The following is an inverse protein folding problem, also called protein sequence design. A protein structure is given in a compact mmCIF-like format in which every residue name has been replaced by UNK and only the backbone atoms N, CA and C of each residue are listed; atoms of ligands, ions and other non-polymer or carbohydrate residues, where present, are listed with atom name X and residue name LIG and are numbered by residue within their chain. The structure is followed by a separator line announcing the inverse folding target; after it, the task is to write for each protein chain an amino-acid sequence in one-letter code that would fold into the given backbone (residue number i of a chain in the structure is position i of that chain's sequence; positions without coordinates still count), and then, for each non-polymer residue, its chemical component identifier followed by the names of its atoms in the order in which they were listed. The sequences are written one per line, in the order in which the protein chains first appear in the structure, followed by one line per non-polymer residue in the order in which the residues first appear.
data_IF_788297899451
#
_entry.id   IF_788297899451
#
_cell.length_a   1.000
_cell.length_b   1.000
_cell.length_c   1.000
_cell.angle_alpha   90.00
_cell.angle_beta   90.00
_cell.angle_gamma   90.00
#
_symmetry.space_group_name_H-M   'P 1'
#
loop_
_entity.id
_entity.type
_entity.pdbx_description
1 polymer ?
#
# COMPACT_ATOMS: atom_id res chain seq x y z
N UNK A 1 20.02 49.30 -16.10
CA UNK A 1 19.36 48.31 -16.76
C UNK A 1 20.13 47.13 -16.77
N UNK A 2 22.07 47.54 -16.94
CA UNK A 2 23.05 46.34 -17.01
C UNK A 2 23.19 45.34 -16.44
N UNK A 3 23.14 45.83 -15.02
CA UNK A 3 23.57 45.27 -13.39
C UNK A 3 22.47 44.54 -12.89
N UNK A 4 20.84 44.70 -13.41
CA UNK A 4 19.65 44.04 -12.63
C UNK A 4 19.94 42.80 -14.05
N UNK A 5 20.09 43.19 -15.16
CA UNK A 5 19.88 41.66 -16.19
C UNK A 5 21.20 41.21 -15.77
N UNK A 6 22.42 41.65 -16.11
CA UNK A 6 23.43 40.38 -14.95
C UNK A 6 22.96 39.77 -13.94
N UNK A 7 22.66 40.59 -13.12
CA UNK A 7 22.03 39.48 -11.89
C UNK A 7 21.12 38.54 -12.09
N UNK A 8 20.12 39.01 -12.91
CA UNK A 8 19.04 38.44 -13.21
C UNK A 8 19.33 36.47 -14.22
N UNK A 9 20.40 37.19 -15.09
CA UNK A 9 21.10 36.16 -15.66
C UNK A 9 22.52 35.22 -14.62
N UNK A 10 22.84 35.57 -13.90
CA UNK A 10 23.16 34.74 -12.98
C UNK A 10 22.75 33.72 -11.88
N UNK A 11 21.58 34.33 -11.72
CA UNK A 11 20.61 33.88 -10.91
C UNK A 11 19.64 32.91 -11.48
N UNK A 12 19.59 32.79 -12.71
CA UNK A 12 19.07 31.75 -13.64
C UNK A 12 20.40 31.04 -14.02
N UNK A 13 21.29 31.24 -13.96
CA UNK A 13 22.53 29.89 -14.06
C UNK A 13 23.10 29.56 -13.11
N UNK A 14 22.56 30.01 -11.86
CA UNK A 14 23.03 29.27 -10.71
C UNK A 14 21.82 28.36 -10.29
N UNK A 15 20.44 28.62 -10.42
CA UNK A 15 19.32 27.70 -10.52
C UNK A 15 19.58 26.66 -11.69
N UNK A 16 20.21 27.04 -13.31
CA UNK A 16 19.88 25.87 -13.56
C UNK A 16 21.29 24.68 -13.29
N UNK A 17 22.80 25.63 -12.75
CA UNK A 17 23.63 24.61 -12.15
C UNK A 17 22.90 23.75 -11.01
N UNK A 18 22.25 24.28 -10.11
CA UNK A 18 21.91 23.97 -9.10
C UNK A 18 20.52 22.20 -9.49
N UNK A 19 19.98 23.05 -10.54
CA UNK A 19 18.67 21.63 -11.03
C UNK A 19 19.65 20.87 -11.79
N UNK A 20 20.60 21.31 -12.40
CA UNK A 20 21.35 20.19 -13.05
C UNK A 20 21.99 18.95 -12.21
N UNK A 21 22.90 19.59 -10.93
CA UNK A 21 23.37 19.13 -10.49
C UNK A 21 22.57 17.80 -9.45
N UNK A 22 21.36 18.32 -8.95
CA UNK A 22 20.21 18.10 -8.36
C UNK A 22 19.68 16.13 -9.68
N UNK A 23 19.70 16.71 -10.62
CA UNK A 23 19.23 15.44 -11.54
C UNK A 23 20.28 14.70 -11.63
N UNK A 24 21.54 14.87 -11.89
CA UNK A 24 22.70 13.92 -11.88
C UNK A 24 22.83 12.76 -10.50
N UNK A 25 22.78 13.47 -9.51
CA UNK A 25 22.67 13.44 -8.08
C UNK A 25 21.71 12.38 -8.43
N UNK A 26 20.49 12.39 -8.93
CA UNK A 26 19.49 11.38 -8.51
C UNK A 26 19.64 10.48 -9.50
N UNK A 27 19.80 10.50 -10.81
CA UNK A 27 20.26 9.46 -12.01
C UNK A 27 21.55 8.74 -10.98
N UNK A 28 22.79 9.06 -10.99
CA UNK A 28 23.36 8.32 -10.09
C UNK A 28 22.46 7.47 -8.59
N UNK A 29 22.18 7.80 -7.89
CA UNK A 29 20.92 7.38 -6.86
C UNK A 29 20.54 6.17 -7.48
N UNK A 30 20.00 6.61 -8.74
CA UNK A 30 18.94 5.71 -9.04
C UNK A 30 19.63 4.40 -9.83
N UNK A 31 20.64 4.74 -10.54
CA UNK A 31 21.44 3.57 -10.96
C UNK A 31 21.80 2.59 -9.90
N UNK A 32 22.63 3.37 -9.14
CA UNK A 32 23.15 2.49 -7.76
C UNK A 32 22.33 1.60 -6.92
N UNK A 33 20.48 2.01 -6.85
CA UNK A 33 19.77 1.28 -6.25
C UNK A 33 19.25 0.41 -6.84
N UNK A 34 19.13 0.23 -8.54
CA UNK A 34 18.98 -0.76 -9.24
C UNK A 34 20.26 -1.91 -9.34
N UNK A 35 20.85 -1.34 -9.53
CA UNK A 35 22.42 -2.31 -9.20
C UNK A 35 22.24 -3.09 -7.72
N UNK A 36 22.25 -2.79 -6.93
CA UNK A 36 21.58 -3.21 -5.16
C UNK A 36 20.18 -4.14 -5.54
N UNK A 37 19.22 -3.30 -5.89
CA UNK A 37 17.91 -4.44 -6.35
C UNK A 37 18.44 -5.51 -7.30
N UNK A 38 19.09 -5.39 -7.69
CA UNK A 38 19.66 -6.21 -9.15
C UNK A 38 20.57 -7.77 -8.38
N UNK A 39 20.74 -7.24 -6.84
CA UNK A 39 21.10 -8.82 -6.35
C UNK A 39 20.15 -9.55 -5.75
N UNK A 40 19.17 -8.87 -5.47
CA UNK A 40 17.63 -9.98 -5.06
C UNK A 40 17.14 -10.19 -6.44
N UNK A 41 17.85 -11.80 -6.56
CA UNK A 41 17.28 -12.95 -7.47
C UNK A 41 17.23 -14.28 -6.99
N UNK A 42 15.69 -14.07 -6.86
CA UNK A 42 15.23 -15.07 -6.30
C UNK A 42 14.47 -16.39 -7.01
N UNK A 43 14.60 -17.62 -7.04
CA UNK A 43 13.64 -18.59 -7.87
C UNK A 43 12.38 -19.46 -7.03
N UNK A 44 11.78 -18.82 -7.38
CA UNK A 44 10.25 -19.84 -6.93
C UNK A 44 10.16 -20.91 -7.17
N UNK A 45 10.37 -22.19 -6.42
CA UNK A 45 10.28 -23.18 -6.74
C UNK A 45 8.37 -23.48 -6.35
N UNK A 46 7.91 -24.39 -7.54
CA UNK A 46 6.52 -24.50 -7.17
C UNK A 46 5.50 -23.40 -6.93
N UNK A 47 5.33 -22.28 -7.42
CA UNK A 47 4.37 -20.91 -7.62
C UNK A 47 3.36 -21.42 -8.06
N UNK A 48 2.43 -21.06 -7.39
CA UNK A 48 0.82 -21.06 -8.44
C UNK A 48 0.81 -20.54 -9.26
N UNK A 49 0.46 -20.59 -10.76
CA UNK A 49 0.11 -19.66 -12.04
C UNK A 49 -1.37 -19.22 -11.93
N UNK A 50 -1.43 -17.98 -12.00
CA UNK A 50 -2.74 -17.32 -12.06
C UNK A 50 -3.01 -17.37 -13.87
N UNK A 51 -4.51 -17.43 -13.69
CA UNK A 51 -4.70 -17.60 -15.21
C UNK A 51 -5.87 -16.34 -15.16
N UNK A 52 -5.76 -15.42 -16.36
CA UNK A 52 -7.44 -14.85 -16.52
C UNK A 52 -8.23 -15.59 -17.37
N UNK A 53 -9.38 -15.54 -16.54
CA UNK A 53 -11.56 -15.89 -17.26
C UNK A 53 -11.39 -15.04 -18.23
N UNK A 54 -12.46 -15.32 -19.06
CA UNK A 54 -13.06 -15.00 -19.77
C UNK A 54 -13.33 -13.31 -19.80
N UNK A 55 -13.50 -12.93 -19.04
CA UNK A 55 -13.98 -11.26 -18.35
C UNK A 55 -12.47 -10.39 -18.23
N UNK A 56 -11.28 -11.57 -18.45
CA UNK A 56 -10.11 -10.84 -18.18
C UNK A 56 -9.69 -10.52 -16.68
N UNK A 57 -9.98 -11.16 -15.89
CA UNK A 57 -9.91 -11.18 -14.39
C UNK A 57 -8.76 -12.17 -13.90
N UNK A 58 -7.77 -11.99 -13.53
CA UNK A 58 -7.12 -13.17 -12.89
C UNK A 58 -7.55 -13.91 -11.90
N UNK A 59 -7.13 -14.87 -11.60
CA UNK A 59 -7.51 -16.04 -10.61
C UNK A 59 -6.30 -16.97 -10.33
N UNK A 60 -6.08 -17.36 -9.33
CA UNK A 60 -6.00 -19.24 -8.43
C UNK A 60 -6.10 -20.18 -8.90
N UNK A 61 -5.89 -21.14 -8.68
CA UNK A 61 -7.30 -22.56 -8.61
C UNK A 61 -5.91 -23.37 -8.16
N UNK A 62 -6.66 -23.62 -6.31
CA UNK A 62 -6.17 -24.08 -5.52
C UNK A 62 -6.59 -24.97 -4.95
N UNK A 63 -7.06 -26.55 -4.50
CA UNK A 63 -7.57 -27.02 -3.34
C UNK A 63 -7.17 -26.88 -1.88
N UNK A 64 -5.38 -26.23 -2.04
CA UNK A 64 -5.06 -26.09 -0.71
C UNK A 64 -5.16 -24.31 -0.50
N UNK A 65 -4.25 -23.88 1.39
CA UNK A 65 -4.49 -23.10 1.66
C UNK A 65 -3.34 -21.65 0.67
N UNK A 66 -3.97 -20.60 0.06
CA UNK A 66 -3.34 -20.02 -0.38
C UNK A 66 -2.47 -18.90 0.40
N UNK A 67 -1.58 -18.53 0.40
CA UNK A 67 -0.68 -17.50 1.48
C UNK A 67 -0.68 -16.11 0.37
N UNK A 68 -1.46 -15.39 1.15
CA UNK A 68 -1.66 -13.61 0.32
C UNK A 68 -0.57 -13.05 1.51
N UNK A 69 0.53 -11.98 0.94
CA UNK A 69 1.06 -11.17 2.14
C UNK A 69 0.89 -9.91 1.81
N UNK A 70 -0.04 -9.12 2.78
CA UNK A 70 -0.27 -7.60 2.97
C UNK A 70 0.66 -6.82 2.98
N UNK A 71 1.51 -6.06 2.29
CA UNK A 71 2.28 -4.80 2.47
C UNK A 71 1.71 -3.16 1.80
N UNK A 72 2.25 -2.32 3.17
CA UNK A 72 2.00 -1.03 2.66
C UNK A 72 2.36 -0.08 3.13
N UNK A 73 2.17 0.99 2.88
CA UNK A 73 3.18 2.63 2.92
C UNK A 73 4.85 2.06 2.75
N UNK A 74 5.47 1.77 1.69
CA UNK A 74 6.49 1.07 1.29
C UNK A 74 7.99 2.63 1.65
N UNK A 75 6.85 3.93 1.10
CA UNK A 75 7.70 5.09 0.44
C UNK A 75 9.38 5.04 0.30
N UNK A 76 9.52 5.02 -0.67
CA UNK A 76 10.68 4.73 -1.53
C UNK A 76 10.73 6.07 -1.95
N UNK A 77 11.86 6.54 -2.05
CA UNK A 77 11.79 8.37 -2.05
C UNK A 77 12.52 8.05 -3.79
N UNK A 78 13.18 7.39 -4.56
CA UNK A 78 14.14 7.70 -5.34
C UNK A 78 14.92 8.69 -5.62
N UNK A 79 14.67 9.74 -4.28
CA UNK A 79 15.75 10.76 -4.07
C UNK A 79 16.99 10.41 -3.66
N UNK A 80 18.10 11.28 -3.77
CA UNK A 80 19.78 10.80 -3.55
C UNK A 80 19.58 10.99 -2.07
N UNK A 81 18.72 12.17 -1.32
CA UNK A 81 18.96 12.47 -0.02
C UNK A 81 18.68 11.31 1.06
N UNK A 82 17.59 10.77 0.73
CA UNK A 82 17.27 9.26 1.21
C UNK A 82 17.49 7.72 0.63
N UNK A 83 18.61 7.43 -0.15
CA UNK A 83 19.52 6.72 -0.37
C UNK A 83 19.32 5.53 0.76
N UNK A 84 19.87 5.66 1.70
CA UNK A 84 19.81 4.87 2.90
C UNK A 84 18.36 4.59 3.18
N UNK A 85 17.66 4.90 3.49
CA UNK A 85 16.07 4.71 3.97
C UNK A 85 15.39 3.97 2.77
N UNK A 86 15.43 4.42 1.84
CA UNK A 86 15.34 3.80 0.27
C UNK A 86 15.74 1.80 0.66
N UNK A 87 16.85 2.24 0.96
CA UNK A 87 17.56 0.49 0.67
C UNK A 87 17.16 -0.11 1.98
N UNK A 88 16.51 0.91 2.89
CA UNK A 88 16.26 -0.29 4.33
C UNK A 88 14.75 -0.64 3.82
N UNK A 89 14.07 0.00 2.71
CA UNK A 89 12.48 -0.01 2.72
C UNK A 89 12.20 -1.20 2.04
N UNK A 90 13.17 -1.45 0.75
CA UNK A 90 13.52 -2.77 -0.20
C UNK A 90 14.24 -3.59 0.83
N UNK A 91 15.17 -3.54 1.19
CA UNK A 91 15.40 -4.58 1.90
C UNK A 91 14.20 -5.18 3.41
N UNK A 92 13.79 -4.27 3.93
CA UNK A 92 12.55 -4.83 4.59
C UNK A 92 11.11 -5.84 3.57
N UNK A 93 10.64 -5.14 2.72
CA UNK A 93 10.17 -5.84 1.42
C UNK A 93 11.02 -6.96 1.06
N UNK A 94 12.16 -6.98 0.56
CA UNK A 94 12.71 -8.35 0.28
C UNK A 94 12.84 -9.23 1.14
N UNK A 95 13.42 -9.13 2.53
CA UNK A 95 13.34 -10.15 3.84
C UNK A 95 11.85 -10.82 4.29
N UNK A 96 10.67 -9.84 4.02
CA UNK A 96 9.32 -10.56 4.31
C UNK A 96 8.81 -11.43 3.39
N UNK A 97 9.11 -11.15 2.23
CA UNK A 97 8.96 -11.68 1.11
C UNK A 97 9.79 -12.75 0.55
N UNK A 98 10.78 -12.84 1.06
CA UNK A 98 11.53 -14.01 1.00
C UNK A 98 11.27 -14.93 2.36
N UNK A 99 11.12 -14.57 2.97
CA UNK A 99 10.71 -15.70 4.80
C UNK A 99 9.62 -16.01 4.63
N UNK A 100 8.34 -15.54 4.18
CA UNK A 100 7.11 -15.70 4.07
C UNK A 100 7.28 -16.85 2.37
N UNK A 101 7.62 -16.37 1.70
CA UNK A 101 7.61 -17.41 0.32
C UNK A 101 5.93 -17.11 -0.07
N UNK A 102 5.12 -16.22 -0.23
CA UNK A 102 3.59 -16.05 -0.53
C UNK A 102 3.65 -16.17 -1.90
N UNK A 103 1.90 -16.94 -2.28
CA UNK A 103 1.53 -17.13 -3.60
C UNK A 103 1.11 -15.81 -3.74
N UNK A 104 0.92 -14.53 -3.17
CA UNK A 104 0.46 -13.51 -4.23
C UNK A 104 1.15 -12.32 -2.92
N UNK A 105 1.67 -11.17 -3.33
CA UNK A 105 1.99 -9.77 -2.60
C UNK A 105 0.69 -8.59 -3.08
N UNK A 106 0.11 -8.49 -2.09
CA UNK A 106 -1.00 -7.40 -2.68
C UNK A 106 -0.30 -5.90 -1.53
N UNK A 107 -0.41 -4.68 -1.97
CA UNK A 107 0.33 -3.78 -2.08
C UNK A 107 -0.94 -2.64 -1.52
N UNK A 108 -1.22 -2.07 -0.09
CA UNK A 108 -2.25 -1.30 -0.49
C UNK A 108 -1.66 0.21 -0.60
N UNK A 109 -1.03 0.79 -1.58
CA UNK A 109 -0.30 2.12 -1.47
C UNK A 109 0.52 2.54 -0.57
N UNK A 110 1.24 4.03 -1.14
CA UNK A 110 1.83 4.63 -0.94
C UNK A 110 3.61 3.66 -1.18
N UNK A 111 3.64 3.32 -2.36
CA UNK A 111 4.97 2.89 -2.68
C UNK A 111 5.89 3.74 -2.83
N UNK A 112 5.51 5.03 -3.23
CA UNK A 112 6.96 6.71 -3.53
C UNK A 112 6.04 7.40 -2.19
N UNK A 113 7.70 8.14 -2.46
CA UNK A 113 7.31 9.17 -1.61
C UNK A 113 8.34 10.14 -1.91
N UNK A 114 8.19 11.21 -2.75
CA UNK A 114 9.01 11.55 -3.55
C UNK A 114 8.50 12.88 -3.58
N UNK A 115 8.92 13.70 -2.53
CA UNK A 115 8.74 15.33 -2.42
C UNK A 115 9.91 15.92 -1.93
N UNK A 116 9.87 17.10 -2.35
CA UNK A 116 11.51 18.14 -2.93
C UNK A 116 12.35 17.84 -1.59
N UNK A 117 11.54 17.87 -0.45
CA UNK A 117 12.85 17.45 0.38
C UNK A 117 13.70 16.54 0.68
N UNK A 118 13.40 15.25 -0.19
CA UNK A 118 14.03 13.96 -0.42
C UNK A 118 15.00 14.64 -1.89
N UNK A 119 14.94 15.04 -2.08
CA UNK A 119 16.09 15.74 -3.36
C UNK A 119 15.42 15.31 -4.75
N UNK A 120 14.19 14.90 -4.82
CA UNK A 120 13.22 14.76 -6.55
C UNK A 120 12.21 15.10 -5.86
N UNK A 121 11.17 15.02 -7.12
CA UNK A 121 9.94 14.92 -7.60
C UNK A 121 9.48 14.14 -8.38
N UNK A 122 10.13 13.18 -8.77
CA UNK A 122 10.40 12.32 -10.13
C UNK A 122 9.99 11.45 -9.36
N UNK A 123 8.40 10.87 -8.86
CA UNK A 123 7.99 9.58 -8.37
C UNK A 123 7.82 8.49 -9.70
N UNK A 124 8.39 8.42 -10.68
CA UNK A 124 9.02 7.35 -11.32
C UNK A 124 10.19 6.44 -11.15
N UNK A 125 11.40 6.88 -10.72
CA UNK A 125 12.38 6.79 -9.33
C UNK A 125 12.00 5.69 -8.81
N UNK A 126 10.59 5.78 -7.79
CA UNK A 126 10.58 5.16 -6.78
C UNK A 126 9.57 3.50 -7.27
N UNK A 127 8.63 3.77 -8.03
CA UNK A 127 7.96 3.03 -8.62
C UNK A 127 8.37 2.28 -9.77
N UNK A 128 9.84 2.47 -10.13
CA UNK A 128 10.68 1.60 -11.32
C UNK A 128 11.42 0.85 -10.43
N UNK A 129 11.84 1.16 -9.29
CA UNK A 129 12.51 0.32 -7.76
C UNK A 129 12.01 -0.81 -7.44
N UNK A 130 10.40 -0.08 -7.37
CA UNK A 130 9.43 -1.24 -6.61
C UNK A 130 9.24 -2.27 -7.48
N UNK A 131 8.76 -1.66 -9.23
CA UNK A 131 8.41 -2.71 -9.82
C UNK A 131 9.66 -3.99 -9.81
N UNK A 132 11.11 -3.31 -10.34
CA UNK A 132 12.70 -4.05 -10.36
C UNK A 132 12.76 -5.20 -9.17
N UNK A 133 12.29 -4.65 -8.07
CA UNK A 133 12.68 -5.20 -6.65
C UNK A 133 11.50 -6.48 -6.93
N UNK A 134 10.18 -6.30 -6.90
CA UNK A 134 8.98 -7.72 -7.10
C UNK A 134 9.43 -8.47 -8.19
N UNK A 135 9.65 -7.70 -9.37
CA UNK A 135 10.24 -8.71 -10.92
C UNK A 135 10.91 -9.77 -10.12
N UNK A 136 12.65 -9.19 -9.72
CA UNK A 136 13.45 -9.59 -8.91
C UNK A 136 13.19 -10.89 -7.99
N UNK A 137 12.20 -10.95 -7.26
CA UNK A 137 12.29 -11.74 -6.05
C UNK A 137 10.56 -12.71 -6.65
N UNK A 138 10.43 -12.60 -7.91
CA UNK A 138 9.61 -14.23 -8.66
C UNK A 138 8.36 -13.92 -8.18
N UNK A 139 8.02 -13.38 -7.43
CA UNK A 139 6.22 -13.39 -6.88
C UNK A 139 5.24 -13.10 -7.64
N UNK A 140 4.06 -13.05 -7.44
CA UNK A 140 3.05 -12.63 -8.17
C UNK A 140 2.77 -11.47 -7.04
N UNK A 141 2.01 -10.20 -7.74
CA UNK A 141 2.18 -9.26 -6.84
C UNK A 141 0.93 -8.15 -7.35
N UNK A 142 0.13 -7.35 -6.70
CA UNK A 142 -0.59 -6.62 -7.53
C UNK A 142 -0.92 -5.04 -6.13
N UNK A 143 -1.32 -4.43 -6.27
CA UNK A 143 -0.72 -2.79 -5.88
C UNK A 143 -2.56 -1.98 -6.24
N UNK A 144 -3.26 -1.77 -5.18
CA UNK A 144 -3.69 -0.29 -5.39
C UNK A 144 -2.71 1.15 -4.99
N UNK A 145 -3.32 2.06 -5.44
CA UNK A 145 -2.79 3.25 -4.82
C UNK A 145 -2.86 4.25 -3.56
N UNK A 146 -2.07 5.04 -2.97
CA UNK A 146 -2.03 5.40 -2.20
C UNK A 146 -2.14 7.22 -1.93
N UNK A 147 -2.30 7.95 -1.25
CA UNK A 147 -2.09 9.52 -1.81
C UNK A 147 -0.36 9.84 -2.08
N UNK A 148 0.30 9.36 -1.27
CA UNK A 148 1.60 9.77 -1.99
C UNK A 148 2.37 9.05 -3.17
N UNK A 149 1.77 7.87 -3.58
CA UNK A 149 1.87 8.18 -5.18
C UNK A 149 2.28 8.86 -6.50
N UNK A 150 1.02 9.58 -6.17
CA UNK A 150 1.06 10.97 -7.57
C UNK A 150 0.41 12.19 -6.63
N UNK A 151 1.50 12.95 -5.74
CA UNK A 151 1.27 14.22 -5.29
C UNK A 151 1.36 15.43 -6.20
N UNK A 152 0.33 15.81 -6.07
CA UNK A 152 -0.07 17.06 -7.02
C UNK A 152 1.57 17.73 -7.73
N UNK A 153 2.56 17.98 -6.99
CA UNK A 153 3.86 18.32 -7.98
C UNK A 153 4.57 17.25 -8.37
N UNK A 154 4.45 15.92 -8.32
CA UNK A 154 4.97 14.79 -8.70
C UNK A 154 4.99 14.55 -10.47
N UNK A 155 6.08 14.38 -10.64
CA UNK A 155 6.37 14.09 -11.98
C UNK A 155 5.69 13.15 -13.42
N UNK A 156 5.16 12.23 -12.65
CA UNK A 156 4.06 11.36 -13.24
C UNK A 156 2.51 11.49 -12.34
N UNK A 157 1.95 11.60 -13.01
CA UNK A 157 0.12 11.52 -12.55
C UNK A 157 -0.09 9.92 -12.46
N UNK A 158 -1.23 9.73 -11.44
CA UNK A 158 -1.60 8.36 -10.80
C UNK A 158 -1.59 6.77 -12.72
N UNK A 159 -2.50 8.15 -13.38
CA UNK A 159 -2.64 7.05 -15.05
C UNK A 159 -1.10 7.07 -15.22
N UNK A 160 -0.73 7.63 -15.00
CA UNK A 160 0.93 7.36 -15.58
C UNK A 160 1.99 6.77 -15.12
N UNK A 161 1.33 6.19 -13.60
CA UNK A 161 2.18 5.30 -13.00
C UNK A 161 1.17 3.79 -12.87
N UNK A 162 0.09 3.68 -12.89
CA UNK A 162 -0.96 2.92 -13.68
C UNK A 162 -0.04 1.78 -14.48
N UNK A 163 -0.04 2.74 -15.68
CA UNK A 163 0.37 2.66 -17.27
C UNK A 163 1.91 1.65 -16.73
N UNK A 164 3.18 2.32 -15.76
CA UNK A 164 3.82 1.21 -15.50
C UNK A 164 3.71 -0.09 -15.06
N UNK A 165 2.34 -0.21 -14.48
CA UNK A 165 2.14 -1.49 -13.36
C UNK A 165 1.42 -2.32 -14.79
N UNK A 166 0.74 -1.83 -15.73
CA UNK A 166 0.39 -2.41 -16.53
C UNK A 166 0.59 -2.79 -17.87
N UNK A 167 2.00 -2.46 -17.39
CA UNK A 167 3.26 -2.64 -18.37
C UNK A 167 3.14 -4.75 -18.84
N UNK A 168 2.72 -5.18 -20.11
CA UNK A 168 3.03 -6.45 -20.44
C UNK A 168 3.99 -7.25 -20.60
N UNK A 169 4.90 -6.43 -20.23
CA UNK A 169 6.40 -7.19 -20.19
C UNK A 169 6.62 -7.17 -19.08
N UNK A 170 6.12 -6.98 -17.84
CA UNK A 170 6.45 -7.52 -16.10
C UNK A 170 5.96 -8.89 -15.74
N UNK A 171 6.27 -9.65 -15.29
CA UNK A 171 5.83 -11.13 -15.56
C UNK A 171 5.22 -11.78 -14.48
N UNK A 172 5.49 -10.95 -13.62
CA UNK A 172 4.96 -11.19 -11.84
C UNK A 172 4.02 -10.02 -11.51
N UNK A 173 4.16 -8.70 -12.30
CA UNK A 173 2.36 -8.13 -11.89
C UNK A 173 1.15 -8.13 -12.23
N UNK A 174 0.20 -8.46 -11.30
CA UNK A 174 -1.39 -9.20 -11.81
C UNK A 174 -1.94 -7.65 -11.67
N UNK A 175 -1.61 -6.21 -11.44
CA UNK A 175 -2.23 -5.17 -11.94
C UNK A 175 -2.93 -5.06 -12.84
N UNK A 176 -4.45 -4.94 -12.90
CA UNK A 176 -5.46 -4.22 -13.75
C UNK A 176 -5.29 -2.90 -13.74
N UNK A 177 -6.00 -2.32 -14.76
CA UNK A 177 -6.67 -0.68 -15.25
C UNK A 177 -7.97 -1.31 -14.11
N UNK A 178 -8.75 0.01 -13.86
CA UNK A 178 -10.08 0.05 -13.90
C UNK A 178 -10.53 -0.38 -15.03
N UNK A 179 -12.15 -0.88 -14.86
CA UNK A 179 -13.08 -0.69 -15.54
C UNK A 179 -13.72 1.03 -16.39
N UNK A 180 -13.39 1.23 -18.08
CA UNK A 180 -13.79 2.63 -18.40
C UNK A 180 -15.08 3.47 -18.22
N UNK A 181 -15.98 2.61 -17.10
CA UNK A 181 -16.47 3.88 -16.24
C UNK A 181 -16.60 3.19 -14.72
N UNK A 182 -15.76 2.86 -14.52
CA UNK A 182 -15.53 3.01 -12.77
C UNK A 182 -14.72 4.60 -12.38
N UNK A 183 -14.76 4.96 -11.33
CA UNK A 183 -13.95 6.11 -11.20
C UNK A 183 -12.76 5.71 -10.41
N UNK A 184 -11.39 5.76 -10.67
CA UNK A 184 -10.05 5.92 -9.84
C UNK A 184 -9.62 5.06 -10.56
N UNK A 185 -8.14 4.63 -9.96
CA UNK A 185 -7.51 3.79 -10.98
C UNK A 185 -7.39 2.54 -10.36
N UNK A 186 -7.16 1.43 -11.31
CA UNK A 186 -6.76 0.15 -10.78
C UNK A 186 -7.36 -0.85 -9.94
N UNK A 187 -8.97 -0.27 -9.83
CA UNK A 187 -9.99 -1.13 -9.28
C UNK A 187 -10.17 -2.63 -10.25
N UNK A 188 -10.16 -3.69 -9.82
CA UNK A 188 -9.75 -5.12 -10.18
C UNK A 188 -10.19 -6.04 -9.51
N UNK A 189 -10.01 -7.48 -9.65
CA UNK A 189 -9.92 -8.55 -8.64
C UNK A 189 -9.71 -9.41 -9.47
N UNK A 190 -8.94 -10.30 -8.14
CA UNK A 190 -8.30 -11.47 -8.16
C UNK A 190 -8.98 -12.39 -7.26
N UNK A 191 -9.20 -13.66 -8.45
CA UNK A 191 -10.74 -14.93 -7.01
C UNK A 191 -9.47 -15.90 -7.32
N UNK A 192 -10.04 -16.29 -6.21
CA UNK A 192 -9.75 -17.80 -5.78
C UNK A 192 -10.57 -19.09 -6.23
N UNK A 193 -9.99 -19.58 -6.62
CA UNK A 193 -11.07 -20.93 -7.24
C UNK A 193 -10.65 -22.24 -6.88
N UNK A 194 -11.21 -23.08 -6.24
CA UNK A 194 -10.96 -24.34 -6.06
C UNK A 194 -11.21 -25.32 -7.23
N UNK A 195 -10.64 -27.16 -7.61
CA UNK A 195 -10.38 -27.31 -8.50
C UNK A 195 -11.76 -27.67 -8.99
N UNK A 196 -13.05 -27.53 -8.56
CA UNK A 196 -14.24 -28.04 -9.22
C UNK A 196 -15.10 -26.11 -10.07
N UNK A 197 -14.02 -25.26 -9.45
CA UNK A 197 -14.32 -23.85 -10.26
C UNK A 197 -15.18 -23.25 -9.55
N UNK A 198 -15.59 -23.60 -8.69
CA UNK A 198 -16.14 -22.16 -7.22
C UNK A 198 -15.14 -21.37 -7.02
N UNK A 199 -15.95 -20.00 -6.76
CA UNK A 199 -14.47 -19.14 -6.27
C UNK A 199 -15.39 -19.50 -5.19
N UNK A 200 -14.03 -19.37 -4.40
CA UNK A 200 -14.30 -19.53 -2.83
C UNK A 200 -13.66 -18.30 -2.28
N UNK A 201 -12.49 -17.18 -3.08
CA UNK A 201 -12.93 -16.21 -2.66
C UNK A 201 -12.35 -15.00 -3.62
N UNK A 202 -12.89 -13.80 -3.50
CA UNK A 202 -12.57 -12.83 -4.38
C UNK A 202 -11.65 -11.37 -3.51
N UNK A 203 -10.65 -11.60 -4.04
CA UNK A 203 -9.73 -10.21 -3.38
C UNK A 203 -9.71 -8.94 -4.47
N UNK A 204 -10.61 -7.57 -3.46
CA UNK A 204 -10.84 -6.49 -4.44
C UNK A 204 -10.33 -5.54 -4.36
N UNK A 205 -8.78 -5.34 -5.43
CA UNK A 205 -8.68 -3.53 -5.22
C UNK A 205 -9.33 -2.79 -5.48
N UNK A 206 -9.47 -1.53 -4.42
CA UNK A 206 -10.22 -0.05 -5.13
C UNK A 206 -9.58 0.73 -4.68
N UNK A 207 -9.32 1.41 -5.19
CA UNK A 207 -8.84 2.57 -5.60
C UNK A 207 -9.75 3.94 -4.50
N UNK A 208 -8.66 4.12 -2.97
CA UNK A 208 -9.47 5.01 -2.01
C UNK A 208 -9.67 6.30 -2.54
N UNK A 209 -8.75 6.80 -3.76
CA UNK A 209 -8.28 8.16 -3.99
C UNK A 209 -7.25 8.50 -3.46
N UNK A 210 -7.35 9.78 -3.26
CA UNK A 210 -5.89 10.50 -2.46
C UNK A 210 -6.46 11.93 -1.93
N UNK A 211 -6.86 12.99 -2.86
CA UNK A 211 -6.99 14.51 -2.16
C UNK A 211 -8.19 15.05 -2.64
N UNK A 212 -8.92 15.27 -2.27
CA UNK A 212 -10.58 16.06 -3.22
C UNK A 212 -10.09 16.66 -4.11
N UNK A 213 -8.87 17.60 -4.28
CA UNK A 213 -8.61 18.62 -5.91
C UNK A 213 -7.20 17.78 -6.50
N UNK A 214 -7.02 17.71 -7.30
CA UNK A 214 -5.90 16.86 -8.39
C UNK A 214 -5.21 17.93 -9.12
N UNK A 215 -5.13 19.45 -8.69
CA UNK A 215 -4.57 20.39 -9.28
C UNK A 215 -3.51 20.85 -8.71
N UNK A 216 -2.49 21.35 -8.91
CA UNK A 216 -1.22 21.71 -7.81
C UNK A 216 -1.55 22.76 -6.78
N UNK A 217 -2.44 23.92 -7.41
CA UNK A 217 -2.61 24.78 -5.83
C UNK A 217 -3.54 23.61 -4.62
N UNK A 218 -4.73 23.21 -5.59
CA UNK A 218 -5.63 22.99 -4.53
C UNK A 218 -5.43 21.45 -3.97
N UNK A 219 -4.89 20.60 -4.96
CA UNK A 219 -4.40 19.48 -3.93
C UNK A 219 -3.30 19.49 -3.00
N UNK A 220 -2.56 20.82 -3.04
CA UNK A 220 -1.41 20.54 -2.32
C UNK A 220 -2.08 21.38 -1.13
N UNK A 221 -3.40 22.11 -0.88
CA UNK A 221 -3.70 22.96 0.05
C UNK A 221 -4.23 21.54 0.79
N UNK A 222 -4.77 20.70 0.22
CA UNK A 222 -5.58 19.46 0.28
C UNK A 222 -4.71 18.28 1.24
N UNK A 223 -3.80 18.21 0.06
CA UNK A 223 -2.39 17.62 1.53
C UNK A 223 -2.18 18.43 2.79
N UNK A 224 -1.74 19.46 2.99
CA UNK A 224 -1.73 20.31 3.93
C UNK A 224 -2.79 20.27 5.04
N UNK A 225 -3.99 20.47 4.72
CA UNK A 225 -4.86 19.81 5.58
C UNK A 225 -5.82 18.62 5.61
N UNK A 226 -5.38 17.57 4.90
CA UNK A 226 -5.68 16.31 5.05
C UNK A 226 -7.31 15.87 4.92
N UNK A 227 -7.32 16.86 3.52
CA UNK A 227 -8.75 16.30 3.13
C UNK A 227 -8.43 15.97 1.65
N UNK A 228 -8.78 14.35 2.09
CA UNK A 228 -9.27 12.69 1.59
C UNK A 228 -10.76 12.68 0.70
N UNK A 229 -10.05 12.40 -0.52
CA UNK A 229 -11.20 12.09 -1.44
C UNK A 229 -12.31 10.81 -1.08
N UNK A 230 -13.24 10.41 -0.99
CA UNK A 230 -13.77 9.28 -0.60
C UNK A 230 -13.96 8.20 -2.06
N UNK A 231 -14.33 6.62 -1.77
CA UNK A 231 -14.84 5.55 -2.30
C UNK A 231 -16.10 6.63 -3.25
N UNK A 232 -16.03 6.01 -4.43
CA UNK A 232 -17.59 6.50 -5.65
C UNK A 232 -18.55 5.82 -5.73
N UNK A 233 -20.10 6.22 -6.16
CA UNK A 233 -21.18 5.54 -6.08
C UNK A 233 -20.45 4.18 -7.30
N UNK A 234 -20.06 4.24 -8.80
CA UNK A 234 -19.97 3.84 -9.46
C UNK A 234 -18.75 2.89 -9.16
N UNK A 235 -17.88 2.88 -8.13
CA UNK A 235 -17.34 1.88 -7.60
C UNK A 235 -17.64 1.12 -6.57
N UNK A 236 -18.75 1.28 -5.71
CA UNK A 236 -19.60 0.72 -5.52
C UNK A 236 -20.39 -0.45 -6.13
N UNK A 237 -20.99 0.27 -7.39
CA UNK A 237 -21.75 -0.23 -7.84
C UNK A 237 -20.90 -1.34 -8.61
N UNK A 238 -19.85 -0.99 -8.92
CA UNK A 238 -18.53 -2.11 -9.66
C UNK A 238 -18.68 -3.12 -8.83
N UNK A 239 -18.11 -2.71 -7.61
CA UNK A 239 -18.19 -4.12 -6.35
C UNK A 239 -19.01 -4.83 -6.42
N UNK A 240 -20.53 -4.16 -5.67
CA UNK A 240 -21.74 -5.02 -6.46
C UNK A 240 -21.67 -6.05 -7.47
N UNK A 241 -21.65 -5.34 -8.93
CA UNK A 241 -21.59 -6.48 -9.52
C UNK A 241 -20.70 -8.01 -10.08
N UNK A 242 -19.30 -7.16 -9.27
CA UNK A 242 -17.95 -8.58 -8.80
C UNK A 242 -18.82 -9.15 -8.25
N UNK A 243 -19.70 -8.99 -7.17
CA UNK A 243 -20.04 -9.95 -6.37
C UNK A 243 -20.78 -10.90 -6.78
N UNK A 244 -21.85 -10.54 -7.84
CA UNK A 244 -22.76 -10.77 -8.20
C UNK A 244 -22.77 -11.78 -9.46
N UNK A 245 -21.64 -11.27 -10.13
CA UNK A 245 -21.00 -11.82 -10.91
C UNK A 245 -20.33 -13.78 -10.45
N UNK A 246 -19.38 -13.11 -9.42
CA UNK A 246 -18.48 -14.41 -9.35
C UNK A 246 -19.16 -15.25 -8.22
N UNK A 247 -20.44 -14.66 -7.48
CA UNK A 247 -21.11 -15.48 -6.04
C UNK A 247 -19.92 -15.90 -5.48
N UNK A 248 -19.40 -15.26 -4.46
CA UNK A 248 -17.98 -15.94 -4.29
C UNK A 248 -18.19 -16.72 -2.72
N UNK A 249 -17.57 -17.30 -1.95
CA UNK A 249 -17.79 -17.72 -0.49
C UNK A 249 -17.93 -16.71 0.32
N UNK A 250 -17.17 -16.37 0.17
CA UNK A 250 -16.60 -14.82 0.62
C UNK A 250 -15.50 -13.60 -0.43
N UNK A 251 -15.64 -12.70 0.32
CA UNK A 251 -14.56 -11.62 -0.07
C UNK A 251 -13.65 -10.80 1.14
N UNK A 252 -12.59 -10.18 0.08
CA UNK A 252 -11.40 -9.19 0.90
C UNK A 252 -11.67 -8.19 0.29
N UNK A 253 -11.41 -6.73 1.03
CA UNK A 253 -11.22 -5.55 0.15
C UNK A 253 -10.00 -5.71 0.19
N UNK A 254 -9.07 -4.50 -0.52
CA UNK A 254 -7.72 -3.89 -0.45
C UNK A 254 -8.58 -2.46 -0.96
N UNK A 255 -7.90 -1.50 0.07
CA UNK A 255 -7.81 0.04 -0.51
C UNK A 255 -6.26 0.54 0.48
N UNK A 256 -6.20 1.59 0.17
CA UNK A 256 -5.05 2.63 0.53
C UNK A 256 -5.94 3.48 2.21
N UNK A 257 -6.39 4.33 1.77
CA UNK A 257 -6.97 5.55 2.94
C UNK A 257 -8.43 4.66 3.04
N UNK A 258 -7.99 4.58 4.53
CA UNK A 258 -9.56 4.00 5.72
C UNK A 258 -10.93 4.61 5.02
N UNK A 259 -11.97 3.80 5.47
CA UNK A 259 -12.82 4.45 5.07
C UNK A 259 -13.23 4.89 6.12
N UNK A 260 -14.55 6.04 6.41
CA UNK A 260 -15.21 6.71 7.37
C UNK A 260 -15.28 5.68 8.68
N UNK A 261 -16.34 4.57 8.56
CA UNK A 261 -16.55 3.77 8.91
C UNK A 261 -15.53 2.90 10.12
N UNK A 262 -14.61 2.95 9.51
CA UNK A 262 -13.27 3.03 10.27
C UNK A 262 -13.08 3.80 11.50
N UNK A 263 -13.07 5.20 11.29
CA UNK A 263 -12.66 5.80 12.24
C UNK A 263 -13.87 5.73 13.08
N UNK A 264 -15.47 5.75 12.26
CA UNK A 264 -16.62 5.98 13.62
C UNK A 264 -16.49 4.42 14.65
N UNK A 265 -15.97 3.24 13.68
CA UNK A 265 -15.56 1.95 14.73
C UNK A 265 -14.54 2.24 16.43
N UNK A 266 -13.66 3.34 15.78
CA UNK A 266 -12.30 3.43 16.72
C UNK A 266 -13.43 4.36 17.53
N UNK A 267 -14.12 5.63 17.45
CA UNK A 267 -14.60 6.07 18.11
C UNK A 267 -15.08 5.66 18.71
N UNK A 268 -16.50 5.07 18.61
CA UNK A 268 -17.00 3.42 19.36
C UNK A 268 -16.01 3.04 21.01
N UNK A 269 -15.10 2.41 20.23
CA UNK A 269 -14.74 1.94 21.41
C UNK A 269 -13.60 2.69 22.31
N UNK A 270 -13.34 3.84 21.72
CA UNK A 270 -12.39 4.87 22.44
C UNK A 270 -13.64 5.34 23.72
N UNK A 271 -14.69 5.80 23.17
CA UNK A 271 -16.10 5.87 24.07
C UNK A 271 -16.30 5.09 25.07
N UNK A 272 -16.35 3.89 24.94
CA UNK A 272 -16.53 2.98 25.54
C UNK A 272 -15.78 2.51 26.83
N UNK A 273 -14.60 3.90 26.40
CA UNK A 273 -13.40 3.49 27.66
C UNK A 273 -11.80 2.29 27.61
N UNK A 274 -12.16 2.13 26.34
CA UNK A 274 -10.84 0.71 25.74
C UNK A 274 -11.92 -0.70 25.63
N UNK A 275 -13.08 -0.81 25.84
CA UNK A 275 -13.56 -2.25 25.94
C UNK A 275 -14.63 -2.42 24.41
N UNK A 276 -14.58 -3.73 24.53
CA UNK A 276 -15.41 -4.11 23.32
C UNK A 276 -17.34 -3.31 23.51
N UNK A 277 -17.78 -3.22 22.76
CA UNK A 277 -19.18 -3.07 22.41
C UNK A 277 -19.99 -3.94 21.85
N UNK A 278 -21.48 -3.64 21.64
CA UNK A 278 -22.06 -4.72 20.71
C UNK A 278 -21.42 -4.45 19.36
N UNK A 279 -21.51 -3.79 18.65
CA UNK A 279 -20.74 -3.36 17.64
C UNK A 279 -19.27 -3.60 17.01
N UNK A 280 -18.03 -3.29 17.74
CA UNK A 280 -17.38 -3.40 17.82
C UNK A 280 -16.20 -4.36 19.13
N UNK A 281 -15.44 -4.94 18.46
CA UNK A 281 -14.14 -5.88 19.04
C UNK A 281 -12.98 -5.88 18.53
N UNK A 282 -12.22 -5.14 19.64
CA UNK A 282 -10.65 -4.87 19.71
C UNK A 282 -10.22 -6.27 19.94
N UNK A 283 -9.19 -6.86 18.87
CA UNK A 283 -8.67 -8.44 18.44
C UNK A 283 -7.40 -7.86 18.65
N UNK A 284 -6.44 -7.55 18.20
CA UNK A 284 -5.14 -7.13 18.56
C UNK A 284 -4.80 -5.64 17.59
N UNK A 285 -3.37 -5.90 18.12
CA UNK A 285 -2.44 -3.78 17.37
C UNK A 285 -2.60 -3.35 18.43
N UNK A 286 -2.04 -2.24 17.92
CA UNK A 286 -2.10 -0.86 18.54
C UNK A 286 -2.78 0.35 18.13
N UNK A 287 -2.80 1.55 18.72
CA UNK A 287 -3.53 2.57 17.68
C UNK A 287 -2.26 2.95 17.96
N UNK A 288 -1.11 3.93 17.04
CA UNK A 288 -0.28 4.99 17.41
C UNK A 288 -0.86 6.26 17.82
N UNK A 289 0.04 6.97 18.72
CA UNK A 289 0.07 8.01 18.94
C UNK A 289 0.41 9.11 17.99
N UNK A 290 -0.10 9.94 17.22
CA UNK A 290 0.27 10.73 16.35
C UNK A 290 0.55 11.99 17.10
N UNK A 291 0.88 13.33 16.32
CA UNK A 291 1.38 14.72 16.99
C UNK A 291 -0.02 15.24 16.56
N UNK A 292 -0.89 14.87 16.53
CA UNK A 292 -2.18 14.91 16.19
C UNK A 292 -3.01 14.39 17.26
N UNK A 293 -4.07 14.72 18.09
CA UNK A 293 -4.92 13.85 18.72
C UNK A 293 -5.85 13.24 17.85
N UNK A 294 -5.90 12.94 16.58
CA UNK A 294 -6.70 11.85 15.65
C UNK A 294 -5.63 11.06 15.44
N UNK A 295 -6.21 9.67 15.44
CA UNK A 295 -5.29 8.21 15.24
C UNK A 295 -6.16 7.65 13.87
N UNK A 296 -7.38 8.36 13.36
CA UNK A 296 -7.53 7.25 12.17
C UNK A 296 -7.95 8.49 11.06
N UNK A 297 -7.28 8.89 10.34
CA UNK A 297 -7.39 9.62 9.27
C UNK A 297 -8.42 9.40 7.80
N UNK A 298 -9.71 9.09 7.70
CA UNK A 298 -9.63 8.92 7.40
C UNK A 298 -10.39 9.75 6.18
N UNK A 299 -11.76 10.12 5.36
CA UNK A 299 -12.44 11.05 4.27
C UNK A 299 -13.62 11.56 5.37
N UNK A 300 -13.71 13.09 5.20
CA UNK A 300 -14.13 13.74 6.13
C UNK A 300 -15.75 13.43 5.01
N UNK A 301 -15.52 13.21 3.86
CA UNK A 301 -16.64 12.64 2.86
C UNK A 301 -17.61 11.60 3.69
N UNK A 302 -18.80 11.04 3.55
CA UNK A 302 -19.06 9.45 3.44
C UNK A 302 -19.23 9.28 2.62
N UNK A 303 -19.39 7.39 2.48
CA UNK A 303 -19.56 7.22 1.01
C UNK A 303 -20.35 5.95 1.36
N UNK A 304 -21.21 4.79 1.11
CA UNK A 304 -22.49 3.97 1.18
C UNK A 304 -21.39 2.57 1.13
N UNK A 305 -20.02 2.60 0.71
CA UNK A 305 -19.69 1.19 0.82
C UNK A 305 -20.07 0.49 1.60
N UNK A 306 -20.03 0.87 2.69
CA UNK A 306 -19.92 -0.46 4.00
C UNK A 306 -21.48 -0.87 3.97
N UNK A 307 -22.06 0.00 3.82
CA UNK A 307 -23.51 -0.02 3.55
C UNK A 307 -23.96 -1.33 2.79
N UNK A 308 -23.04 -1.02 1.24
CA UNK A 308 -23.41 -2.03 0.53
C UNK A 308 -22.87 -3.33 0.76
N UNK A 309 -21.52 -3.44 1.60
CA UNK A 309 -20.79 -4.48 2.61
C UNK A 309 -21.48 -5.39 3.17
N UNK A 310 -22.19 -4.42 3.84
CA UNK A 310 -23.65 -5.44 4.98
C UNK A 310 -24.59 -5.84 4.52
N UNK A 311 -24.90 -5.43 3.36
CA UNK A 311 -26.04 -5.48 2.75
C UNK A 311 -25.92 -7.23 1.66
N UNK A 312 -25.03 -7.33 1.29
CA UNK A 312 -24.32 -8.24 0.23
C UNK A 312 -24.13 -9.79 1.34
N UNK A 313 -23.54 -8.97 2.41
CA UNK A 313 -23.18 -10.22 3.48
C UNK A 313 -21.79 -11.18 3.48
N UNK A 314 -21.25 -11.09 2.27
CA UNK A 314 -20.06 -11.65 1.67
C UNK A 314 -18.61 -11.24 1.62
N UNK A 315 -18.42 -9.87 2.15
CA UNK A 315 -17.18 -9.39 2.63
C UNK A 315 -16.99 -9.42 3.94
N UNK A 316 -15.86 -10.19 4.34
CA UNK A 316 -15.07 -10.02 5.75
C UNK A 316 -14.49 -9.42 5.81
N UNK A 317 -13.33 -8.75 5.88
CA UNK A 317 -12.38 -7.88 6.09
C UNK A 317 -11.98 -6.88 5.28
N UNK A 318 -11.79 -5.62 5.43
CA UNK A 318 -10.84 -4.62 4.64
C UNK A 318 -9.83 -4.53 4.85
N UNK A 319 -8.50 -4.62 4.04
CA UNK A 319 -7.21 -4.50 4.43
C UNK A 319 -6.79 -2.81 3.61
N UNK A 320 -6.25 -2.19 4.60
CA UNK A 320 -5.49 -0.68 4.57
C UNK A 320 -4.67 -0.13 4.81
N UNK A 321 -3.45 0.78 4.67
CA UNK A 321 -2.72 1.20 5.05
C UNK A 321 -2.98 2.92 5.61
N UNK A 322 -2.08 3.76 5.59
CA UNK A 322 -2.25 5.03 5.40
C UNK A 322 -1.91 5.60 6.87
N UNK A 323 -2.52 5.10 7.75
CA UNK A 323 -1.80 5.54 9.26
C UNK A 323 -0.54 4.61 9.76
N UNK A 324 0.31 5.34 9.60
CA UNK A 324 1.65 4.62 9.88
C UNK A 324 1.74 4.13 11.21
N UNK A 325 1.40 4.75 11.66
CA UNK A 325 1.60 4.35 13.33
C UNK A 325 0.31 3.21 14.15
N UNK A 326 -0.57 2.67 13.00
CA UNK A 326 -1.72 2.02 13.56
C UNK A 326 -1.51 0.55 12.86
N UNK A 327 -1.56 -0.57 13.62
CA UNK A 327 -1.74 -2.02 13.16
C UNK A 327 -2.69 -2.57 13.52
N UNK A 328 -3.50 -1.88 14.14
CA UNK A 328 -5.02 -2.50 15.26
C UNK A 328 -5.50 -3.41 13.87
N UNK A 329 -6.20 -4.31 14.31
CA UNK A 329 -7.55 -5.05 13.46
C UNK A 329 -8.34 -5.28 14.71
N UNK A 330 -9.75 -4.96 14.49
CA UNK A 330 -10.93 -5.34 14.78
C UNK A 330 -12.09 -5.42 14.23
N UNK A 331 -12.84 -6.41 14.47
CA UNK A 331 -14.09 -6.71 14.02
C UNK A 331 -15.32 -5.46 14.61
N UNK A 332 -16.08 -4.96 13.03
CA UNK A 332 -17.30 -4.24 13.35
C UNK A 332 -18.49 -4.68 12.41
N UNK A 333 -19.12 -4.68 13.37
CA UNK A 333 -20.55 -5.70 12.72
C UNK A 333 -20.43 -6.79 12.02
N UNK A 334 -19.17 -7.37 12.61
CA UNK A 334 -18.80 -8.67 11.51
C UNK A 334 -17.87 -8.88 10.59
N UNK A 335 -17.04 -7.70 10.08
CA UNK A 335 -16.61 -7.33 9.45
C UNK A 335 -15.20 -6.82 9.92
N UNK A 336 -13.94 -7.59 9.90
CA UNK A 336 -12.71 -6.90 10.05
C UNK A 336 -12.12 -5.66 9.21
N UNK A 337 -11.58 -4.56 10.14
CA UNK A 337 -11.14 -3.69 9.79
C UNK A 337 -9.46 -3.97 9.99
N UNK A 338 -8.91 -4.40 9.32
CA UNK A 338 -7.32 -4.00 9.68
C UNK A 338 -6.25 -3.41 8.87
N UNK A 339 -5.90 -2.84 9.59
CA UNK A 339 -4.09 -1.97 9.07
C UNK A 339 -3.23 -2.88 9.23
N UNK A 340 -2.60 -2.86 8.00
CA UNK A 340 -1.31 -3.28 7.80
C UNK A 340 -0.22 -2.62 8.46
N UNK A 341 0.85 -3.03 8.37
CA UNK A 341 2.22 -2.43 8.85
C UNK A 341 2.57 -1.53 8.02
N UNK A 342 3.27 -0.15 8.27
CA UNK A 342 3.66 0.79 7.57
C UNK A 342 5.52 0.30 7.28
N UNK A 343 5.85 0.12 6.06
CA UNK A 343 7.30 -0.07 6.09
C UNK A 343 8.13 0.94 6.18
N UNK A 344 7.43 2.34 5.91
CA UNK A 344 8.32 3.16 6.00
C UNK A 344 9.00 3.53 6.63
N UNK A 345 10.61 4.19 6.19
CA UNK A 345 11.63 4.66 6.58
C UNK A 345 11.86 6.37 6.81
N UNK A 346 11.10 7.08 5.87
CA UNK A 346 11.41 8.74 4.96
C UNK A 346 10.35 9.01 5.43
N UNK A 347 9.21 8.84 5.65
CA UNK A 347 7.81 9.67 6.01
C UNK A 347 7.69 9.72 7.51
N UNK A 348 8.07 8.61 8.32
CA UNK A 348 7.31 8.42 9.89
C UNK A 348 9.22 7.78 10.27
N UNK A 349 9.72 8.48 11.03
CA UNK A 349 11.15 8.05 11.73
C UNK A 349 11.30 7.61 13.05
N UNK A 350 10.13 7.95 13.34
CA UNK A 350 9.46 7.80 14.77
C UNK A 350 8.29 6.68 14.81
N UNK A 351 8.33 5.60 14.24
CA UNK A 351 7.39 4.67 13.95
C UNK A 351 7.29 3.73 15.30
N UNK A 352 8.57 3.41 15.40
CA UNK A 352 9.34 2.33 16.39
C UNK A 352 8.98 3.42 17.88
N UNK A 353 9.04 4.60 17.64
CA UNK A 353 8.75 4.95 18.75
C UNK A 353 7.46 5.44 19.57
N UNK A 354 6.32 4.80 18.68
CA UNK A 354 5.30 5.37 18.89
C UNK A 354 4.54 4.03 19.22
N UNK A 355 4.94 3.15 19.43
CA UNK A 355 4.64 1.56 19.73
C UNK A 355 4.39 1.00 19.00
N UNK A 356 4.24 1.38 17.85
CA UNK A 356 3.38 0.64 16.13
C UNK A 356 5.03 0.27 15.53
N UNK A 357 5.83 -0.91 14.80
CA UNK A 357 6.39 -1.26 14.41
C UNK A 357 6.24 -1.50 13.14
N UNK A 358 7.30 -1.85 12.20
CA UNK A 358 7.15 -2.34 10.22
C UNK A 358 7.25 -3.55 10.52
N UNK A 359 6.49 -4.31 9.31
CA UNK A 359 6.17 -5.50 9.21
C UNK A 359 5.26 -5.57 8.09
N UNK A 360 4.55 -6.93 8.05
CA UNK A 360 3.54 -7.28 7.00
C UNK A 360 2.18 -8.24 7.99
N UNK A 361 1.20 -8.22 6.63
CA UNK A 361 0.40 -9.01 7.30
C UNK A 361 0.03 -9.86 6.50
N UNK A 362 0.25 -11.55 6.97
CA UNK A 362 -0.17 -12.85 6.54
C UNK A 362 -1.42 -13.16 6.26
N UNK A 363 -1.96 -13.35 5.07
CA UNK A 363 -3.30 -14.17 5.10
C UNK A 363 -3.02 -15.24 5.00
N UNK A 364 -4.13 -16.24 5.47
CA UNK A 364 -3.94 -17.59 4.87
C UNK A 364 -5.59 -17.80 4.46
N UNK A 365 -5.41 -17.74 3.41
CA UNK A 365 -6.78 -18.12 2.70
C UNK A 365 -7.19 -19.50 2.19
N UNK A 366 -7.71 -20.50 2.82
CA UNK A 366 -8.75 -21.24 2.55
C UNK A 366 -9.57 -21.67 1.55
N UNK A 367 -9.54 -22.61 1.06
CA UNK A 367 -10.49 -23.62 -0.52
C UNK A 367 -11.77 -23.64 0.41
N UNK A 368 -12.24 -23.73 1.37
CA UNK A 368 -13.62 -23.35 1.91
C UNK A 368 -14.30 -21.99 2.08
N UNK A 369 -13.35 -20.74 1.90
CA UNK A 369 -13.41 -19.33 1.66
C UNK A 369 -13.20 -19.15 3.58
N UNK A 370 -12.90 -19.55 4.02
CA UNK A 370 -12.57 -19.08 5.30
C UNK A 370 -11.10 -18.22 4.65
N UNK A 371 -10.59 -17.47 5.99
CA UNK A 371 -9.25 -16.76 5.92
C UNK A 371 -8.83 -16.34 7.73
N UNK A 372 -7.32 -15.97 7.24
CA UNK A 372 -6.59 -16.17 8.63
C UNK A 372 -6.03 -15.03 8.48
N UNK A 373 -5.58 -14.30 9.84
CA UNK A 373 -4.59 -13.14 9.49
C UNK A 373 -3.90 -13.24 10.46
N UNK A 374 -2.21 -13.03 10.39
CA UNK A 374 -0.94 -13.02 11.21
C UNK A 374 -0.57 -11.70 10.70
N UNK A 375 -0.24 -11.15 11.74
CA UNK A 375 0.72 -9.61 11.59
C UNK A 375 1.59 -9.77 12.18
N UNK A 376 3.01 -9.94 11.19
CA UNK A 376 4.14 -10.33 11.57
C UNK A 376 5.42 -8.91 11.27
N UNK A 377 5.79 -8.36 12.96
CA UNK A 377 6.59 -7.21 12.50
C UNK A 377 8.25 -7.73 11.78
N UNK A 378 8.99 -6.89 11.33
CA UNK A 378 9.94 -7.06 10.40
C UNK A 378 11.31 -7.69 11.24
N UNK A 379 11.24 -7.22 12.38
CA UNK A 379 12.46 -7.76 12.91
C UNK A 379 12.82 -9.27 13.31
N UNK A 380 11.51 -10.07 13.06
CA UNK A 380 11.44 -11.08 13.06
C UNK A 380 11.99 -12.26 11.78
N UNK A 381 12.25 -11.10 10.57
CA UNK A 381 13.03 -11.66 9.58
C UNK A 381 14.20 -11.10 9.14
N UNK A 382 14.89 -10.39 10.58
CA UNK A 382 16.53 -10.72 9.94
C UNK A 382 17.40 -11.45 9.77
N UNK A 383 17.66 -11.77 8.58
CA UNK A 383 18.60 -12.69 7.93
C UNK A 383 20.33 -11.73 7.49
N UNK A 384 21.20 -12.11 7.21
CA UNK A 384 22.30 -12.16 7.43
C UNK A 384 22.55 -11.10 5.61
N UNK A 385 21.31 -11.85 4.76
CA UNK A 385 21.22 -11.41 3.67
C UNK A 385 20.51 -10.04 3.17
N UNK A 386 19.29 -10.22 4.03
CA UNK A 386 18.08 -9.06 3.89
C UNK A 386 18.46 -8.41 5.06
N UNK A 387 19.03 -8.07 6.23
CA UNK A 387 19.53 -7.39 7.27
C UNK A 387 19.38 -5.91 7.17
N UNK A 388 18.44 -5.31 8.01
CA UNK A 388 18.37 -3.89 7.83
C UNK A 388 20.09 -3.36 7.90
N UNK A 389 19.70 -1.98 7.49
CA UNK A 389 21.05 -1.45 7.38
C UNK A 389 21.13 -0.18 8.57
N UNK A 390 20.46 -0.50 9.64
CA UNK A 390 20.57 0.34 10.85
C UNK A 390 20.35 -0.68 12.24
N UNK A 391 20.61 -0.03 12.77
CA UNK A 391 20.76 -0.88 14.04
C UNK A 391 19.86 -1.87 15.15
N UNK A 392 19.35 -2.73 15.10
CA UNK A 392 18.62 -3.35 15.35
C UNK A 392 17.55 -3.21 17.01
N UNK A 393 19.12 -2.55 17.51
CA UNK A 393 18.14 -1.76 18.76
C UNK A 393 17.25 -0.41 18.97
N UNK A 394 17.55 0.12 17.62
CA UNK A 394 16.77 0.84 17.57
C UNK A 394 15.36 0.99 16.86
N UNK A 395 14.70 -0.27 16.69
CA UNK A 395 13.39 -1.18 16.64
C UNK A 395 13.15 -1.50 17.79
N UNK A 396 12.00 -0.85 18.52
CA UNK A 396 11.40 -1.26 19.57
C UNK A 396 10.17 -2.34 19.36
N UNK A 397 10.13 -3.14 20.30
CA UNK A 397 9.78 -4.27 20.33
C UNK A 397 8.10 -4.05 20.58
N UNK A 398 6.88 -4.49 20.14
CA UNK A 398 5.87 -4.15 20.67
C UNK A 398 5.24 -5.10 21.47
N UNK A 399 5.16 -4.58 23.39
CA UNK A 399 4.92 -5.32 23.71
C UNK A 399 3.10 -6.47 23.52
N UNK A 400 2.83 -5.88 22.39
CA UNK A 400 1.20 -6.47 22.62
C UNK A 400 1.41 -8.08 21.65
N UNK A 401 2.76 -8.61 21.41
CA UNK A 401 3.19 -9.74 20.53
C UNK A 401 4.01 -10.87 21.78
N UNK A 402 4.19 -10.02 23.08
CA UNK A 402 4.76 -11.42 23.66
C UNK A 402 3.60 -11.49 24.75
N UNK A 403 2.51 -11.71 24.04
CA UNK A 403 0.94 -12.19 24.71
C UNK A 403 0.60 -13.67 24.13
#
# INVERSE_FOLDING_TARGET
MDKILIGMLIFVLIVGATCGAFYLLNEKNYDNMIEYIDTFNVESENQLIPQKDDAGNWYFTTDEDLKVLHLTDVHITGGFANAEQDKMAINAVAAMVVAENPDLVIVTGDISFAIPNTGTINNTYAHNMFIRLMENLGVYWTVTFGNHDDEAFNYKRRQSVADMYANEDLKYCLFEQSPENVSGIGNHVINVKNTAGEVTQSLIMIDSHAYIHKDLLLGTVDAIFWNYDNIKQDQIDWYEGIIEQYQPKSSLLFFHIPIREVKNAYDEYIANGRTDTENVKWLFGVDGEDRSDEVVFASRLGDDLFEKVLELGNTRAMFFGHDHLNNFVLDYKGVLFSYGYSIDYSAYSDIDKSGSQRGCAVLTIKSNGEFGVENIVHENYYQDKYKPLYDKEEVSMNPYYEQ
#
